data_IF_318207986136
#
_entry.id   IF_318207986136
#
_cell.length_a   1.000
_cell.length_b   1.000
_cell.length_c   1.000
_cell.angle_alpha   90.00
_cell.angle_beta   90.00
_cell.angle_gamma   90.00
#
_symmetry.space_group_name_H-M   'P 1'
#
loop_
_entity.id
_entity.type
_entity.pdbx_description
1 polymer ?
#
# COMPACT_ATOMS: atom_id res chain seq x y z
N UNK A 1 -11.29 47.67 -46.87
CA UNK A 1 -12.15 47.64 -48.12
C UNK A 1 -11.01 47.39 -48.96
N UNK A 2 -11.04 46.64 -49.83
CA UNK A 2 -12.88 45.72 -50.10
C UNK A 2 -12.84 44.78 -49.85
N UNK A 3 -14.21 44.61 -49.83
CA UNK A 3 -14.45 43.34 -49.72
C UNK A 3 -15.00 42.74 -50.79
N UNK A 4 -14.53 41.53 -51.56
CA UNK A 4 -15.40 40.77 -53.03
C UNK A 4 -16.13 39.95 -52.37
N UNK A 5 -17.51 40.09 -52.51
CA UNK A 5 -17.98 38.75 -53.14
C UNK A 5 -18.50 38.21 -54.17
N UNK A 6 -18.53 36.45 -54.56
CA UNK A 6 -18.92 36.15 -55.62
C UNK A 6 -18.46 34.61 -55.76
N UNK A 7 -19.28 33.41 -56.12
CA UNK A 7 -20.15 33.14 -56.02
C UNK A 7 -20.16 31.63 -55.98
N UNK A 8 -21.41 30.87 -55.76
CA UNK A 8 -21.09 29.40 -55.77
C UNK A 8 -20.98 28.67 -56.72
N UNK A 9 -20.46 27.40 -56.72
CA UNK A 9 -20.09 26.42 -57.90
C UNK A 9 -19.66 25.11 -57.30
N UNK A 10 -20.60 24.02 -57.13
CA UNK A 10 -20.87 22.86 -57.92
C UNK A 10 -19.51 22.14 -56.23
N UNK A 11 -20.81 20.85 -55.53
CA UNK A 11 -20.61 19.65 -55.35
C UNK A 11 -19.52 19.12 -56.16
N UNK A 12 -18.62 18.33 -54.75
CA UNK A 12 -17.14 16.96 -55.50
C UNK A 12 -17.41 16.11 -54.54
N UNK A 13 -18.23 15.48 -54.05
CA UNK A 13 -18.57 14.62 -52.43
C UNK A 13 -16.83 13.92 -52.64
N UNK A 14 -16.18 14.05 -51.51
CA UNK A 14 -14.77 13.74 -51.29
C UNK A 14 -15.02 13.24 -49.68
N UNK A 15 -15.87 11.86 -49.67
CA UNK A 15 -15.78 11.29 -48.24
C UNK A 15 -14.98 10.35 -48.62
N UNK A 16 -14.79 9.81 -47.16
CA UNK A 16 -13.65 8.46 -46.72
C UNK A 16 -12.07 8.70 -46.96
N UNK A 17 -11.44 8.81 -45.74
CA UNK A 17 -10.52 7.97 -44.97
C UNK A 17 -10.09 8.93 -43.64
N UNK A 18 -11.06 8.48 -42.80
CA UNK A 18 -11.09 8.40 -41.70
C UNK A 18 -11.80 8.06 -40.11
N UNK A 19 -12.15 7.35 -40.62
CA UNK A 19 -12.87 5.55 -39.84
C UNK A 19 -12.21 4.69 -39.54
N UNK A 20 -11.23 4.26 -39.08
CA UNK A 20 -10.59 3.21 -38.33
C UNK A 20 -10.01 3.64 -36.79
N UNK A 21 -11.20 4.39 -36.19
CA UNK A 21 -10.62 4.00 -34.23
C UNK A 21 -11.63 3.34 -34.11
N UNK A 22 -11.76 1.94 -33.75
CA UNK A 22 -12.29 1.43 -33.43
C UNK A 22 -11.89 1.21 -31.99
N UNK A 23 -12.62 1.98 -30.68
CA UNK A 23 -12.38 1.83 -29.22
C UNK A 23 -13.15 0.52 -28.86
N UNK A 24 -12.36 -0.35 -28.70
CA UNK A 24 -12.61 -1.51 -28.12
C UNK A 24 -13.07 -1.13 -26.43
N UNK A 25 -14.57 -0.43 -26.11
CA UNK A 25 -15.23 -0.16 -24.93
C UNK A 25 -16.42 -0.91 -25.06
N UNK A 26 -16.62 -1.38 -24.03
CA UNK A 26 -18.08 -2.05 -23.89
C UNK A 26 -19.17 -1.17 -23.52
N UNK A 27 -20.34 -1.90 -24.83
CA UNK A 27 -21.55 -1.50 -25.06
C UNK A 27 -22.29 -1.96 -23.83
N UNK A 28 -22.43 -0.42 -23.00
CA UNK A 28 -23.40 0.03 -22.15
C UNK A 28 -22.82 1.26 -21.18
N UNK A 29 -22.02 2.40 -21.76
CA UNK A 29 -21.73 3.26 -21.05
C UNK A 29 -22.95 4.21 -21.94
N UNK A 30 -24.06 4.75 -21.19
CA UNK A 30 -24.23 6.43 -21.58
C UNK A 30 -23.77 7.67 -21.71
N UNK A 31 -23.83 7.73 -22.64
CA UNK A 31 -23.04 8.47 -23.59
C UNK A 31 -23.09 10.45 -22.99
N UNK A 32 -22.92 10.21 -22.12
CA UNK A 32 -22.33 11.47 -20.97
C UNK A 32 -21.59 12.14 -21.47
N UNK A 33 -21.26 13.28 -22.66
CA UNK A 33 -20.94 14.51 -23.13
C UNK A 33 -19.82 14.82 -22.21
N UNK A 34 -18.28 14.51 -22.08
CA UNK A 34 -17.30 15.31 -20.97
C UNK A 34 -18.18 16.77 -20.66
N UNK A 35 -17.77 17.72 -19.62
CA UNK A 35 -17.68 18.86 -19.76
C UNK A 35 -16.88 19.21 -20.29
N UNK A 36 -15.43 19.17 -20.05
CA UNK A 36 -14.33 19.40 -20.54
C UNK A 36 -13.74 18.85 -21.56
N UNK A 37 -13.23 18.62 -22.60
CA UNK A 37 -12.44 17.95 -23.45
C UNK A 37 -11.28 18.69 -23.62
N UNK A 38 -9.99 18.27 -23.34
CA UNK A 38 -8.63 18.87 -23.59
C UNK A 38 -7.89 17.63 -24.57
N UNK A 39 -6.66 18.51 -25.49
CA UNK A 39 -5.78 17.33 -26.03
C UNK A 39 -4.27 16.97 -25.46
N UNK A 40 -3.98 16.07 -24.75
CA UNK A 40 -2.31 15.95 -24.65
C UNK A 40 -1.44 17.03 -25.68
N UNK A 41 -0.86 18.32 -25.19
CA UNK A 41 -0.01 18.84 -25.99
C UNK A 41 1.49 18.43 -25.80
N UNK A 42 1.59 18.06 -24.25
CA UNK A 42 3.34 17.85 -23.86
C UNK A 42 3.26 17.07 -22.88
N UNK A 43 4.24 16.27 -22.43
CA UNK A 43 4.70 15.26 -21.43
C UNK A 43 5.46 15.81 -20.89
N UNK A 44 5.66 16.36 -19.15
CA UNK A 44 6.81 17.41 -18.68
C UNK A 44 7.00 16.54 -18.15
N UNK A 45 6.63 15.06 -17.43
CA UNK A 45 7.27 14.22 -16.81
C UNK A 45 7.24 12.83 -17.52
N UNK A 46 7.78 12.18 -17.19
CA UNK A 46 7.91 10.68 -17.45
C UNK A 46 8.13 9.75 -16.21
N UNK A 47 7.97 8.51 -16.22
CA UNK A 47 8.66 7.58 -15.17
C UNK A 47 10.07 7.22 -16.15
N UNK A 48 11.20 7.55 -14.97
CA UNK A 48 12.05 7.14 -15.42
C UNK A 48 12.40 5.28 -16.13
N UNK A 49 11.88 4.56 -15.62
CA UNK A 49 11.81 3.35 -15.77
C UNK A 49 10.61 2.90 -15.52
N UNK A 50 9.56 2.70 -16.69
CA UNK A 50 8.69 1.81 -16.15
C UNK A 50 8.71 0.33 -16.71
N UNK A 51 8.23 -0.88 -16.37
CA UNK A 51 8.08 -2.38 -16.74
C UNK A 51 6.77 -2.51 -16.43
N UNK A 52 6.47 -2.88 -17.64
CA UNK A 52 5.51 -4.21 -17.90
C UNK A 52 5.46 -5.06 -17.82
N UNK A 53 4.27 -6.49 -17.16
CA UNK A 53 4.35 -7.72 -17.53
C UNK A 53 3.25 -7.69 -18.88
N UNK A 54 3.62 -8.53 -19.71
CA UNK A 54 2.91 -9.21 -20.87
C UNK A 54 2.78 -10.19 -21.20
N UNK A 55 2.40 -10.42 -23.02
CA UNK A 55 2.87 -11.40 -24.05
C UNK A 55 2.59 -11.17 -24.95
N UNK A 56 3.65 -11.92 -25.82
CA UNK A 56 4.63 -12.05 -26.97
C UNK A 56 3.27 -12.63 -28.14
N UNK A 57 2.96 -11.96 -29.23
CA UNK A 57 2.40 -12.39 -29.99
C UNK A 57 2.93 -12.08 -31.94
N UNK A 58 3.33 -12.80 -32.69
CA UNK A 58 3.91 -12.62 -34.11
C UNK A 58 3.10 -11.47 -34.97
N UNK A 59 1.41 -11.58 -34.76
CA UNK A 59 0.43 -10.75 -35.53
C UNK A 59 0.14 -9.70 -34.26
N UNK A 60 -0.19 -8.99 -34.78
CA UNK A 60 -1.20 -7.43 -34.44
C UNK A 60 -2.64 -8.46 -34.01
N UNK A 61 -2.72 -8.62 -32.55
CA UNK A 61 -3.75 -8.28 -32.24
C UNK A 61 -5.14 -7.57 -32.72
N UNK A 62 -5.71 -8.12 -33.76
CA UNK A 62 -6.59 -6.89 -34.71
C UNK A 62 -7.74 -7.93 -33.60
N UNK A 63 -8.59 -6.19 -33.33
CA UNK A 63 -9.79 -6.25 -33.13
C UNK A 63 -10.68 -6.52 -34.55
N UNK A 64 -11.68 -7.41 -34.58
CA UNK A 64 -12.55 -8.07 -35.75
C UNK A 64 -12.01 -9.14 -36.54
N UNK A 65 -12.04 -10.18 -36.11
CA UNK A 65 -11.87 -11.45 -37.17
C UNK A 65 -13.21 -11.31 -38.21
N UNK A 66 -12.62 -10.67 -39.29
CA UNK A 66 -13.90 -11.28 -40.46
C UNK A 66 -13.41 -10.14 -41.89
N UNK A 67 -12.95 -8.89 -41.45
CA UNK A 67 -12.58 -8.14 -42.73
C UNK A 67 -11.46 -8.05 -43.37
N UNK A 68 -10.60 -8.27 -42.80
CA UNK A 68 -8.70 -7.78 -42.98
C UNK A 68 -8.32 -9.15 -43.74
N UNK A 69 -8.85 -10.49 -43.50
CA UNK A 69 -8.48 -11.61 -44.78
C UNK A 69 -8.42 -11.21 -46.55
N UNK A 70 -9.46 -9.96 -46.51
CA UNK A 70 -9.75 -9.58 -48.24
C UNK A 70 -8.55 -8.74 -48.64
N UNK A 71 -8.14 -7.82 -47.55
CA UNK A 71 -7.28 -7.10 -48.32
C UNK A 71 -5.81 -7.17 -47.43
N UNK A 72 -5.36 -8.06 -46.92
CA UNK A 72 -4.03 -8.63 -46.31
C UNK A 72 -3.58 -9.61 -47.98
N UNK A 73 -4.31 -9.81 -48.86
CA UNK A 73 -3.96 -10.36 -50.22
C UNK A 73 -3.46 -9.38 -51.49
N UNK A 74 -3.40 -8.13 -51.10
CA UNK A 74 -2.70 -7.49 -51.98
C UNK A 74 -1.88 -6.50 -52.47
N UNK A 75 -0.83 -6.55 -51.33
CA UNK A 75 -0.64 -5.60 -50.35
C UNK A 75 1.02 -6.60 -49.92
N UNK A 76 1.47 -8.07 -50.08
CA UNK A 76 2.24 -8.66 -49.43
C UNK A 76 2.73 -10.12 -50.13
N UNK A 77 2.64 -9.74 -51.49
CA UNK A 77 3.82 -10.09 -52.61
C UNK A 77 5.11 -9.51 -52.73
N UNK A 78 5.76 -9.34 -51.77
CA UNK A 78 7.28 -9.48 -52.03
C UNK A 78 7.95 -9.68 -50.46
N UNK A 79 8.93 -10.75 -50.11
CA UNK A 79 9.78 -11.33 -48.64
C UNK A 79 9.23 -12.14 -48.19
N UNK A 80 9.94 -13.20 -48.79
CA UNK A 80 10.05 -14.42 -47.51
C UNK A 80 11.47 -13.92 -47.03
N UNK A 81 11.23 -13.29 -45.49
CA UNK A 81 11.68 -12.79 -44.55
C UNK A 81 10.83 -12.79 -43.18
N UNK A 82 11.87 -13.24 -42.17
CA UNK A 82 11.53 -13.28 -40.72
C UNK A 82 10.76 -11.82 -40.38
N UNK A 83 9.90 -11.95 -39.31
CA UNK A 83 9.19 -10.23 -39.23
C UNK A 83 10.24 -9.73 -38.30
N UNK A 84 10.62 -8.43 -38.68
CA UNK A 84 11.46 -7.50 -38.10
C UNK A 84 11.13 -7.13 -36.72
N UNK A 85 9.63 -7.46 -36.23
CA UNK A 85 9.15 -6.98 -34.86
C UNK A 85 8.11 -8.16 -34.57
N UNK A 86 7.74 -8.20 -32.88
CA UNK A 86 6.72 -8.74 -32.45
C UNK A 86 6.26 -8.17 -31.50
N UNK A 87 5.12 -8.00 -31.48
CA UNK A 87 4.17 -7.50 -30.54
C UNK A 87 4.19 -8.01 -28.70
N UNK A 88 4.68 -6.84 -28.24
CA UNK A 88 4.64 -7.59 -26.58
C UNK A 88 3.12 -7.15 -26.36
N UNK A 89 1.97 -7.51 -25.93
CA UNK A 89 0.64 -7.21 -24.95
C UNK A 89 0.87 -7.26 -23.97
N UNK A 90 1.07 -5.67 -23.05
CA UNK A 90 0.91 -5.43 -21.95
C UNK A 90 -0.61 -6.34 -21.14
N UNK A 91 -0.34 -6.95 -19.60
CA UNK A 91 -1.25 -7.12 -18.66
C UNK A 91 -2.63 -5.89 -18.64
N UNK A 92 -1.59 -4.82 -18.75
CA UNK A 92 -2.15 -3.79 -18.36
C UNK A 92 -3.16 -3.18 -19.11
N UNK A 93 -4.67 -3.20 -19.38
CA UNK A 93 -5.23 -2.46 -20.78
C UNK A 93 -4.99 -1.13 -20.83
N UNK A 94 -4.62 -0.48 -20.11
CA UNK A 94 -4.23 0.82 -20.37
C UNK A 94 -3.14 1.24 -20.96
N UNK A 95 -1.94 0.27 -20.87
CA UNK A 95 -1.40 0.57 -21.44
C UNK A 95 -0.80 -0.13 -23.07
N UNK A 96 -0.63 0.36 -24.47
CA UNK A 96 -0.85 0.39 -25.60
C UNK A 96 0.39 -1.12 -26.11
N UNK A 97 -0.10 -1.64 -26.92
CA UNK A 97 0.64 -2.69 -27.54
C UNK A 97 2.17 -2.14 -27.85
N UNK A 98 3.11 -2.82 -27.47
CA UNK A 98 4.31 -2.77 -27.46
C UNK A 98 5.48 -3.06 -28.98
N UNK A 99 6.01 -2.05 -29.75
CA UNK A 99 6.87 -3.43 -30.78
C UNK A 99 8.44 -3.15 -30.24
N UNK A 100 8.00 -4.91 -30.45
CA UNK A 100 10.03 -5.13 -30.15
C UNK A 100 10.37 -5.93 -30.87
N UNK A 101 11.93 -5.67 -31.46
CA UNK A 101 12.71 -5.95 -32.07
C UNK A 101 12.98 -7.10 -32.07
N UNK A 102 12.85 -8.25 -33.44
CA UNK A 102 12.66 -9.64 -33.35
C UNK A 102 14.01 -10.16 -32.59
N UNK A 103 14.89 -9.80 -33.04
CA UNK A 103 16.28 -10.02 -32.50
C UNK A 103 16.24 -9.98 -30.79
N UNK A 104 15.18 -9.67 -29.87
CA UNK A 104 14.86 -9.77 -28.72
C UNK A 104 14.16 -10.81 -27.99
N UNK A 105 13.32 -11.14 -29.39
CA UNK A 105 12.46 -12.29 -28.79
C UNK A 105 12.87 -13.55 -28.45
N UNK A 106 12.91 -14.25 -28.37
CA UNK A 106 13.62 -16.01 -28.16
C UNK A 106 13.97 -16.29 -29.71
N UNK A 107 14.81 -17.23 -29.59
CA UNK A 107 15.39 -17.24 -31.35
C UNK A 107 14.58 -18.38 -31.88
N UNK A 108 13.81 -19.44 -31.12
CA UNK A 108 12.73 -20.18 -31.76
C UNK A 108 10.99 -19.72 -31.77
N UNK A 109 11.44 -18.11 -31.48
CA UNK A 109 10.02 -17.59 -31.12
C UNK A 109 8.95 -17.64 -32.76
N UNK A 110 9.73 -17.71 -33.68
CA UNK A 110 8.78 -17.59 -35.04
C UNK A 110 7.94 -18.86 -35.22
N UNK A 111 8.98 -19.92 -34.93
CA UNK A 111 8.82 -21.15 -35.45
C UNK A 111 7.73 -21.76 -34.62
N UNK A 112 7.80 -21.31 -33.08
CA UNK A 112 7.30 -22.47 -31.88
C UNK A 112 6.37 -21.03 -31.06
N UNK A 113 5.64 -19.96 -31.98
CA UNK A 113 5.10 -19.09 -31.16
C UNK A 113 4.10 -19.02 -30.19
N UNK A 114 3.60 -20.86 -30.40
CA UNK A 114 2.39 -21.51 -30.17
C UNK A 114 2.46 -22.21 -28.40
N UNK A 115 4.00 -21.91 -28.02
CA UNK A 115 4.55 -22.51 -26.85
C UNK A 115 4.39 -21.57 -26.37
N UNK A 116 4.74 -20.41 -26.88
CA UNK A 116 4.85 -18.91 -25.78
C UNK A 116 4.21 -17.93 -25.50
N UNK A 117 2.81 -18.86 -25.94
CA UNK A 117 1.73 -18.21 -25.85
C UNK A 117 0.81 -18.30 -24.11
N UNK A 118 1.45 -19.09 -23.41
CA UNK A 118 1.23 -19.39 -21.78
C UNK A 118 2.62 -18.78 -21.34
N UNK A 119 3.41 -18.12 -21.62
CA UNK A 119 4.55 -17.27 -20.96
C UNK A 119 4.25 -16.03 -20.74
N UNK A 120 4.32 -15.61 -19.25
CA UNK A 120 4.97 -13.95 -19.15
C UNK A 120 6.17 -13.92 -19.96
N UNK A 121 6.33 -12.45 -20.25
CA UNK A 121 7.57 -11.37 -20.34
C UNK A 121 7.66 -9.83 -19.52
N UNK A 122 8.53 -9.94 -19.25
CA UNK A 122 8.75 -8.01 -19.03
C UNK A 122 9.19 -7.21 -20.06
N UNK A 123 8.78 -6.39 -20.35
CA UNK A 123 8.91 -5.42 -21.30
C UNK A 123 9.27 -3.62 -20.72
N UNK A 124 10.37 -2.84 -21.79
CA UNK A 124 9.73 -1.34 -21.12
C UNK A 124 9.73 -0.60 -22.78
N UNK A 125 8.85 0.35 -22.25
CA UNK A 125 8.84 1.55 -23.65
C UNK A 125 10.20 2.31 -23.54
N UNK A 126 10.98 1.89 -24.93
CA UNK A 126 12.11 2.83 -24.49
C UNK A 126 11.55 4.50 -25.35
N UNK A 127 10.79 4.61 -26.99
CA UNK A 127 10.40 5.38 -27.18
C UNK A 127 8.91 5.20 -28.38
N UNK A 128 9.05 6.39 -28.31
CA UNK A 128 6.78 6.49 -28.95
C UNK A 128 7.30 7.97 -30.00
N UNK A 129 7.87 7.39 -31.24
CA UNK A 129 7.90 8.38 -32.54
C UNK A 129 6.56 8.51 -32.94
N UNK A 130 6.29 10.03 -33.12
CA UNK A 130 5.23 10.94 -33.90
C UNK A 130 4.77 9.98 -35.21
N UNK A 131 5.41 8.93 -35.93
CA UNK A 131 5.28 8.70 -37.20
C UNK A 131 4.93 7.48 -37.01
N UNK A 132 4.63 6.56 -35.42
CA UNK A 132 4.34 5.32 -35.09
C UNK A 132 2.97 5.64 -34.75
N UNK A 133 2.09 4.72 -34.88
CA UNK A 133 1.11 4.25 -33.60
C UNK A 133 1.12 3.33 -32.69
N UNK A 134 2.05 3.08 -32.46
CA UNK A 134 2.47 2.06 -31.38
C UNK A 134 3.94 2.08 -30.70
N UNK A 135 4.23 2.48 -29.31
CA UNK A 135 5.84 2.32 -28.96
C UNK A 135 6.41 1.40 -29.35
N UNK A 136 7.34 1.63 -29.46
CA UNK A 136 9.24 0.48 -29.04
C UNK A 136 9.46 -0.03 -28.20
N UNK A 137 9.83 -0.42 -28.03
CA UNK A 137 10.09 -0.94 -26.56
C UNK A 137 11.46 -1.90 -26.77
N UNK A 138 12.13 -2.44 -25.89
CA UNK A 138 12.66 -3.51 -25.05
C UNK A 138 12.00 -4.74 -24.13
N UNK A 139 12.44 -6.20 -24.81
CA UNK A 139 12.57 -7.30 -24.32
C UNK A 139 13.46 -7.42 -22.81
N UNK A 140 12.94 -7.18 -21.93
CA UNK A 140 13.92 -7.01 -20.36
C UNK A 140 14.67 -8.84 -20.48
N UNK A 141 13.30 -9.77 -20.14
CA UNK A 141 13.53 -11.07 -20.29
C UNK A 141 11.94 -11.72 -20.05
N UNK A 142 12.07 -13.24 -20.54
CA UNK A 142 11.06 -13.86 -20.16
C UNK A 142 10.81 -14.39 -18.50
N UNK A 143 9.89 -14.44 -18.34
CA UNK A 143 9.37 -15.03 -16.89
C UNK A 143 9.39 -16.30 -16.31
N UNK A 144 8.19 -16.87 -17.16
CA UNK A 144 7.78 -18.00 -17.08
C UNK A 144 6.25 -18.54 -17.63
N UNK A 145 5.73 -19.49 -16.82
CA UNK A 145 4.50 -19.54 -17.08
C UNK A 145 3.22 -19.10 -16.11
N UNK A 146 2.19 -18.64 -16.97
CA UNK A 146 1.12 -18.02 -16.75
C UNK A 146 0.23 -18.75 -15.34
N UNK A 147 -0.22 -18.22 -14.64
CA UNK A 147 -0.85 -19.22 -12.91
C UNK A 147 0.30 -19.88 -12.25
N UNK A 148 1.72 -19.58 -12.65
CA UNK A 148 2.34 -19.79 -11.55
C UNK A 148 2.66 -18.58 -10.36
N UNK A 149 2.45 -19.12 -9.35
CA UNK A 149 1.99 -17.82 -8.25
C UNK A 149 3.18 -16.93 -8.21
N UNK A 150 4.37 -17.55 -8.50
CA UNK A 150 5.89 -16.79 -7.89
C UNK A 150 6.16 -15.89 -9.45
N UNK A 151 5.98 -16.30 -10.31
CA UNK A 151 5.64 -15.69 -11.59
C UNK A 151 4.73 -14.43 -11.67
N UNK A 152 3.94 -14.96 -11.19
CA UNK A 152 3.01 -13.51 -11.21
C UNK A 152 2.30 -12.49 -10.21
N UNK A 153 3.49 -13.46 -9.10
CA UNK A 153 4.13 -12.36 -8.19
C UNK A 153 5.06 -11.31 -8.90
N UNK A 154 5.73 -11.95 -9.62
CA UNK A 154 7.41 -11.23 -9.62
C UNK A 154 6.67 -10.19 -10.91
N UNK A 155 5.31 -10.37 -12.07
CA UNK A 155 5.24 -9.29 -12.77
C UNK A 155 4.20 -8.42 -12.04
N UNK A 156 3.69 -8.80 -11.05
CA UNK A 156 2.35 -8.13 -10.41
C UNK A 156 3.80 -6.77 -9.83
N UNK A 157 5.16 -7.67 -9.02
CA UNK A 157 5.90 -6.61 -8.31
C UNK A 157 6.79 -5.56 -10.02
N UNK A 158 6.80 -6.05 -10.96
CA UNK A 158 7.72 -5.30 -11.82
C UNK A 158 6.40 -4.13 -12.34
N UNK A 159 5.28 -4.74 -12.61
CA UNK A 159 4.49 -3.69 -13.34
C UNK A 159 4.22 -2.35 -12.09
N UNK A 160 4.32 -2.59 -10.67
CA UNK A 160 4.08 -1.78 -9.91
C UNK A 160 5.49 -1.02 -9.36
N UNK A 161 6.60 -0.96 -9.83
CA UNK A 161 7.98 -0.81 -9.82
C UNK A 161 8.27 -1.02 -8.66
N UNK A 162 8.31 -2.06 -7.89
CA UNK A 162 8.78 -2.18 -6.78
C UNK A 162 10.25 -3.60 -6.74
N UNK A 163 11.09 -2.73 -6.62
CA UNK A 163 12.65 -3.37 -6.47
C UNK A 163 12.51 -4.38 -5.41
N UNK A 164 12.83 -5.45 -6.07
CA UNK A 164 13.02 -7.05 -5.93
C UNK A 164 13.98 -7.84 -5.40
N UNK A 165 15.39 -6.11 -5.97
CA UNK A 165 16.29 -6.54 -5.96
C UNK A 165 17.41 -6.74 -4.42
N UNK A 166 18.12 -7.73 -4.28
CA UNK A 166 18.75 -8.04 -2.95
C UNK A 166 20.02 -6.33 -2.56
N UNK A 167 20.29 -6.03 -1.54
CA UNK A 167 21.01 -4.95 -1.14
C UNK A 167 22.04 -5.02 -1.69
N UNK A 168 22.67 -3.94 -2.24
CA UNK A 168 23.81 -4.16 -2.90
C UNK A 168 25.21 -4.04 -1.51
N UNK A 169 26.43 -4.23 -1.53
CA UNK A 169 27.48 -4.56 -1.17
C UNK A 169 27.59 -2.88 -0.38
N UNK A 170 27.43 -1.89 -1.16
CA UNK A 170 27.73 -0.37 -0.22
C UNK A 170 26.44 -0.24 0.74
N UNK A 171 25.42 -0.83 0.90
CA UNK A 171 24.46 -0.94 1.83
C UNK A 171 24.73 -1.89 2.39
N UNK A 172 24.65 -3.18 2.71
CA UNK A 172 25.24 -3.96 3.83
C UNK A 172 26.79 -3.30 3.97
N UNK A 173 27.49 -2.71 4.01
CA UNK A 173 28.90 -1.97 4.35
C UNK A 173 28.17 -0.49 5.24
N UNK A 174 27.12 -0.19 5.25
CA UNK A 174 26.67 0.48 6.59
C UNK A 174 25.48 -0.25 7.75
N UNK A 175 25.39 -1.32 7.52
CA UNK A 175 25.21 -2.36 8.77
C UNK A 175 26.58 -2.43 9.68
N UNK A 176 26.20 -2.48 10.96
CA UNK A 176 27.38 -2.83 12.17
C UNK A 176 27.34 -4.30 11.95
N UNK A 177 28.53 -4.27 12.52
CA UNK A 177 29.27 -5.14 13.05
C UNK A 177 28.88 -6.60 14.00
N UNK A 178 28.70 -7.68 14.35
CA UNK A 178 28.29 -8.63 14.80
C UNK A 178 29.42 -9.35 15.39
N UNK A 179 29.02 -9.66 16.56
CA UNK A 179 27.80 -9.68 17.01
C UNK A 179 27.77 -8.07 17.99
N UNK A 180 26.63 -7.58 17.52
CA UNK A 180 26.07 -6.13 18.17
C UNK A 180 25.75 -5.79 19.33
N UNK A 181 26.03 -5.16 19.97
CA UNK A 181 25.33 -4.70 21.52
C UNK A 181 25.28 -3.13 21.86
N UNK A 182 24.27 -2.66 22.46
CA UNK A 182 23.88 -1.30 23.00
C UNK A 182 25.46 -0.52 23.01
N UNK A 183 25.56 0.06 22.89
CA UNK A 183 27.27 0.89 23.32
C UNK A 183 26.89 1.64 24.72
N UNK A 184 27.85 1.52 25.49
CA UNK A 184 27.56 2.07 26.86
C UNK A 184 27.16 3.87 26.69
N UNK A 185 27.85 4.82 25.62
CA UNK A 185 27.39 5.72 25.96
C UNK A 185 25.86 6.23 25.20
N UNK A 186 25.02 4.87 24.72
CA UNK A 186 23.78 5.32 24.66
C UNK A 186 23.03 4.77 25.87
N UNK A 187 23.54 4.13 26.33
CA UNK A 187 23.22 3.42 27.88
C UNK A 187 22.76 4.94 28.80
N UNK A 188 23.75 5.33 28.58
CA UNK A 188 24.12 6.53 29.96
C UNK A 188 23.44 7.98 29.01
N UNK A 189 22.98 7.95 28.03
CA UNK A 189 22.22 9.26 27.26
C UNK A 189 20.80 8.74 27.18
N UNK A 190 20.16 7.93 27.80
CA UNK A 190 18.96 7.38 27.25
C UNK A 190 18.15 7.46 28.44
N UNK A 191 17.05 7.20 28.67
CA UNK A 191 16.43 7.29 29.54
C UNK A 191 16.17 5.45 29.83
N UNK A 192 16.47 4.86 31.10
CA UNK A 192 16.69 3.32 31.06
C UNK A 192 14.93 2.80 31.62
N UNK A 193 14.55 1.77 30.37
CA UNK A 193 13.52 1.40 30.58
C UNK A 193 13.01 -0.09 30.77
N UNK A 194 14.44 -1.06 31.19
CA UNK A 194 14.80 -2.05 30.65
C UNK A 194 13.75 -2.75 31.97
N UNK A 195 13.54 -1.65 33.36
CA UNK A 195 12.60 -2.72 34.37
C UNK A 195 11.52 -2.26 34.19
N UNK A 196 10.62 -1.62 33.17
CA UNK A 196 9.56 -1.56 33.00
C UNK A 196 9.11 -2.49 32.56
N UNK A 197 7.76 -3.02 32.78
CA UNK A 197 6.78 -4.18 32.04
C UNK A 197 6.40 -3.34 30.93
N UNK A 198 7.16 -3.95 29.75
CA UNK A 198 6.90 -3.29 28.40
C UNK A 198 6.82 -4.50 27.47
N UNK A 199 5.68 -4.38 26.87
CA UNK A 199 5.33 -5.89 25.73
C UNK A 199 5.14 -5.22 24.32
N UNK A 200 5.23 -6.10 23.81
CA UNK A 200 4.48 -5.91 21.67
C UNK A 200 3.03 -6.51 21.69
N UNK A 201 2.30 -6.01 20.96
CA UNK A 201 0.66 -6.86 20.27
C UNK A 201 1.04 -6.87 18.93
N UNK A 202 1.16 -7.80 18.09
CA UNK A 202 1.23 -7.79 17.01
C UNK A 202 0.65 -8.86 16.17
N UNK A 203 0.49 -9.08 14.96
CA UNK A 203 0.46 -10.24 14.28
C UNK A 203 0.94 -11.45 15.03
N UNK A 204 0.97 -12.40 14.62
CA UNK A 204 1.66 -13.95 14.98
C UNK A 204 2.10 -14.19 14.36
N UNK A 205 2.18 -13.75 12.82
CA UNK A 205 3.19 -13.84 11.85
C UNK A 205 4.41 -12.73 12.20
N UNK A 206 4.36 -11.56 12.50
CA UNK A 206 5.09 -10.68 12.90
C UNK A 206 6.44 -10.76 12.96
N UNK A 207 7.44 -10.27 12.39
CA UNK A 207 8.92 -10.52 12.72
C UNK A 207 10.04 -8.81 12.76
N UNK A 208 9.15 -8.16 12.52
CA UNK A 208 9.57 -6.73 12.18
C UNK A 208 8.62 -5.87 13.32
N UNK A 209 9.13 -6.40 14.28
CA UNK A 209 8.22 -5.78 15.53
C UNK A 209 8.65 -3.97 16.17
N UNK A 210 7.85 -2.93 15.60
CA UNK A 210 8.12 -1.97 15.23
C UNK A 210 7.86 -1.22 16.97
N UNK A 211 6.50 -1.14 17.45
CA UNK A 211 6.23 -0.80 18.60
C UNK A 211 5.81 -1.39 20.01
N UNK A 212 5.87 -1.23 20.55
CA UNK A 212 6.20 -1.75 22.21
C UNK A 212 5.22 -0.42 23.22
N UNK A 213 4.55 -1.36 24.13
CA UNK A 213 3.79 -0.50 25.30
C UNK A 213 4.17 -0.88 26.65
N UNK A 214 4.39 0.16 27.65
CA UNK A 214 4.30 0.39 29.15
C UNK A 214 3.17 1.27 29.45
N UNK A 215 2.99 0.66 30.85
CA UNK A 215 2.17 1.65 31.70
C UNK A 215 2.53 0.82 33.29
N UNK A 216 2.83 2.39 34.13
CA UNK A 216 2.64 2.34 35.40
C UNK A 216 1.84 3.20 35.87
N UNK A 217 1.38 2.79 37.26
CA UNK A 217 0.42 3.85 37.64
C UNK A 217 1.26 4.31 38.93
N UNK A 218 1.01 5.78 38.74
CA UNK A 218 1.98 7.06 39.93
C UNK A 218 0.95 6.50 41.62
N UNK A 219 1.76 7.46 42.20
CA UNK A 219 1.60 7.37 43.36
C UNK A 219 0.27 8.48 43.69
N UNK A 220 -0.55 9.38 42.81
CA UNK A 220 -1.13 10.69 42.66
C UNK A 220 -2.75 9.51 42.12
N UNK A 221 -2.86 8.52 41.76
CA UNK A 221 -3.60 7.72 41.18
C UNK A 221 -4.02 7.74 39.67
N UNK A 222 -2.90 8.79 39.06
CA UNK A 222 -2.76 8.80 37.46
C UNK A 222 -1.93 7.92 36.85
N UNK A 223 -2.22 7.03 35.49
CA UNK A 223 -0.98 6.71 34.65
C UNK A 223 -0.20 7.61 34.13
N UNK A 224 1.45 7.22 33.98
CA UNK A 224 2.21 6.79 32.99
C UNK A 224 2.55 5.74 31.60
N UNK A 225 1.59 6.38 30.50
CA UNK A 225 2.00 5.10 29.44
C UNK A 225 2.38 6.25 28.68
N UNK A 226 3.15 4.74 27.93
CA UNK A 226 4.71 4.88 27.01
C UNK A 226 4.17 4.32 26.18
N UNK A 227 4.28 4.89 24.47
CA UNK A 227 4.65 4.32 23.49
C UNK A 227 6.16 4.10 22.91
N UNK A 228 6.40 2.80 22.76
CA UNK A 228 8.07 3.04 22.51
C UNK A 228 8.16 2.40 20.87
N UNK A 229 8.87 3.32 20.42
CA UNK A 229 9.27 2.86 18.70
C UNK A 229 10.71 2.66 18.51
N UNK A 230 10.61 1.64 17.45
CA UNK A 230 12.04 0.94 17.09
C UNK A 230 12.98 2.30 16.84
N UNK A 231 14.33 2.26 17.55
CA UNK A 231 15.10 3.54 16.68
C UNK A 231 16.03 3.36 15.81
N UNK A 232 14.95 3.26 14.83
CA UNK A 232 15.77 2.98 13.53
C UNK A 232 16.68 4.24 12.51
N UNK A 233 15.91 5.16 13.30
CA UNK A 233 17.26 6.79 13.23
C UNK A 233 18.56 6.45 13.92
N UNK A 234 18.76 5.72 14.66
CA UNK A 234 19.85 5.43 15.56
C UNK A 234 21.08 4.74 14.33
N UNK A 235 20.92 3.91 13.79
CA UNK A 235 21.46 2.69 12.63
C UNK A 235 21.26 3.22 11.19
N UNK A 236 20.88 4.04 10.87
CA UNK A 236 20.41 4.38 9.13
C UNK A 236 21.38 6.30 9.32
N UNK A 237 22.28 6.48 8.68
CA UNK A 237 22.91 7.93 8.77
C UNK A 237 22.26 8.32 7.27
N UNK A 238 22.27 9.83 8.02
CA UNK A 238 21.42 10.48 6.77
C UNK A 238 22.68 11.22 5.57
N UNK A 239 22.08 10.38 4.37
CA UNK A 239 22.84 10.47 3.01
C UNK A 239 23.77 9.08 2.67
N UNK A 240 24.07 8.56 3.54
CA UNK A 240 24.36 7.26 3.47
C UNK A 240 23.85 6.32 2.26
N UNK A 241 24.55 5.11 2.10
CA UNK A 241 24.08 4.38 1.31
C UNK A 241 22.73 3.54 1.18
N UNK A 242 22.80 2.97 2.84
CA UNK A 242 21.33 2.76 3.14
C UNK A 242 20.59 3.94 3.33
N UNK A 243 20.72 4.77 3.68
CA UNK A 243 19.86 5.80 3.74
C UNK A 243 19.07 6.16 2.33
N UNK A 244 19.85 5.93 1.01
CA UNK A 244 19.52 6.18 -0.24
C UNK A 244 18.68 5.26 -0.46
N UNK A 245 18.82 3.77 0.21
CA UNK A 245 17.93 2.46 -0.62
C UNK A 245 16.72 2.93 0.15
N UNK A 246 16.65 3.11 1.36
CA UNK A 246 15.22 3.30 1.75
C UNK A 246 14.70 4.17 1.85
N UNK A 247 15.32 5.60 1.01
CA UNK A 247 14.58 6.54 0.61
C UNK A 247 14.10 5.78 -0.86
N UNK A 248 14.43 5.19 -1.75
CA UNK A 248 14.51 4.62 -3.08
C UNK A 248 12.87 3.51 -3.08
N UNK A 249 13.45 2.82 -1.79
CA UNK A 249 11.65 1.76 -1.55
C UNK A 249 11.00 2.44 -0.81
N UNK A 250 11.30 3.40 -0.15
CA UNK A 250 9.77 4.23 0.68
C UNK A 250 9.14 3.28 1.91
N UNK A 251 8.70 1.72 1.27
CA UNK A 251 7.68 1.30 2.25
C UNK A 251 8.63 -0.33 2.24
N UNK A 252 8.39 -1.11 3.08
CA UNK A 252 7.82 -2.91 2.84
C UNK A 252 6.69 -2.86 2.48
N UNK A 253 6.65 -4.23 1.28
CA UNK A 253 5.50 -4.21 0.36
C UNK A 253 4.78 -6.03 1.11
N UNK A 254 4.09 -5.68 1.54
CA UNK A 254 3.69 -7.15 2.17
C UNK A 254 2.76 -7.78 0.91
N UNK A 255 3.01 -9.10 0.75
CA UNK A 255 2.37 -9.62 -0.29
C UNK A 255 1.58 -11.11 0.69
N UNK A 256 1.22 -11.77 -0.29
CA UNK A 256 -0.30 -12.73 0.63
C UNK A 256 1.55 -14.08 1.45
N UNK A 257 2.14 -14.33 0.83
CA UNK A 257 3.35 -15.09 1.08
C UNK A 257 4.62 -14.51 1.92
N UNK A 258 5.04 -13.65 0.91
CA UNK A 258 6.55 -12.79 1.83
C UNK A 258 6.10 -10.94 2.25
N UNK A 259 7.08 -10.50 2.31
CA UNK A 259 7.73 -9.08 2.11
C UNK A 259 8.50 -9.03 1.47
N UNK A 260 8.85 -7.83 1.07
CA UNK A 260 9.82 -6.92 -0.08
C UNK A 260 10.10 -5.74 0.77
N UNK A 261 11.23 -5.92 1.39
CA UNK A 261 11.63 -5.11 3.05
C UNK A 261 12.49 -3.97 2.80
N UNK A 262 11.77 -3.10 3.18
CA UNK A 262 12.48 -1.68 2.91
C UNK A 262 14.07 -1.95 3.69
N UNK A 263 14.25 -2.72 4.86
CA UNK A 263 15.48 -2.37 5.23
C UNK A 263 16.06 -3.81 5.37
N UNK A 264 17.52 -3.89 4.61
CA UNK A 264 17.84 -5.16 5.02
C UNK A 264 17.50 -6.27 6.58
N UNK A 265 17.37 -7.35 6.64
CA UNK A 265 16.67 -8.02 7.64
C UNK A 265 17.44 -8.01 8.85
N UNK A 266 18.87 -7.99 9.06
CA UNK A 266 19.39 -7.62 10.18
C UNK A 266 19.25 -6.56 10.64
N UNK A 267 18.62 -5.27 10.00
CA UNK A 267 18.26 -4.20 10.65
C UNK A 267 16.74 -4.60 11.10
N UNK A 268 16.10 -5.07 10.29
CA UNK A 268 14.65 -4.94 10.42
C UNK A 268 13.85 -5.94 11.38
N UNK A 269 14.25 -7.35 11.02
CA UNK A 269 14.05 -8.13 11.72
C UNK A 269 14.45 -8.54 13.41
N UNK A 270 15.88 -7.76 13.30
CA UNK A 270 16.65 -8.66 14.45
C UNK A 270 17.09 -7.46 15.65
N UNK A 271 18.22 -6.66 14.98
CA UNK A 271 18.55 -5.21 15.49
C UNK A 271 17.48 -4.15 15.97
N UNK A 272 16.66 -3.45 15.03
CA UNK A 272 15.23 -3.05 15.33
C UNK A 272 14.25 -3.57 15.73
N UNK A 273 14.06 -4.67 15.57
CA UNK A 273 12.86 -5.52 15.93
C UNK A 273 13.19 -5.48 17.87
N UNK A 274 11.49 -5.12 18.43
CA UNK A 274 11.45 -5.48 19.83
C UNK A 274 11.42 -6.33 20.44
N UNK A 275 12.29 -7.51 20.08
CA UNK A 275 11.83 -8.89 20.36
C UNK A 275 11.92 -8.75 22.04
N UNK A 276 11.38 -9.92 22.56
CA UNK A 276 11.39 -10.39 23.91
C UNK A 276 12.65 -10.76 24.32
N UNK A 277 13.02 -9.70 25.82
CA UNK A 277 14.10 -10.12 26.87
C UNK A 277 15.55 -9.96 25.88
N UNK A 278 15.11 -8.57 24.66
CA UNK A 278 16.37 -8.35 24.69
C UNK A 278 16.59 -6.83 24.79
N UNK A 279 17.61 -6.31 24.91
CA UNK A 279 17.72 -5.07 25.36
C UNK A 279 18.13 -3.92 23.97
N UNK A 280 17.00 -3.11 23.59
CA UNK A 280 16.34 -2.39 22.03
C UNK A 280 16.34 -0.85 22.50
N UNK A 281 16.95 0.06 21.50
CA UNK A 281 16.77 0.65 21.39
C UNK A 281 15.94 1.74 20.97
N UNK A 282 14.47 2.64 21.86
CA UNK A 282 13.83 3.07 21.21
C UNK A 282 13.65 4.81 20.81
N UNK A 283 12.80 5.26 20.58
CA UNK A 283 12.22 6.27 20.64
C UNK A 283 10.96 6.45 21.60
N UNK A 284 10.52 7.11 22.61
CA UNK A 284 9.77 6.57 23.38
C UNK A 284 8.56 8.21 23.31
N UNK A 285 7.64 8.00 23.56
CA UNK A 285 6.00 9.06 23.68
C UNK A 285 5.83 8.46 25.45
N UNK A 286 5.55 9.82 26.20
CA UNK A 286 5.18 9.06 27.27
C UNK A 286 3.59 10.39 27.78
N UNK A 287 2.64 9.97 27.96
CA UNK A 287 1.70 10.17 28.33
C UNK A 287 1.30 10.47 29.85
N UNK A 288 1.23 11.53 30.56
CA UNK A 288 0.86 11.07 32.12
C UNK A 288 -0.79 11.34 31.89
N UNK A 289 -1.61 10.42 32.15
CA UNK A 289 -3.10 10.46 31.78
C UNK A 289 -3.90 9.81 33.07
N UNK A 290 -5.17 10.72 33.27
CA UNK A 290 -6.09 10.33 34.31
C UNK A 290 -6.99 8.92 34.62
N UNK A 291 -7.08 8.49 35.15
CA UNK A 291 -8.31 7.39 34.70
C UNK A 291 -9.53 7.27 33.70
N UNK A 292 -9.70 8.58 33.69
CA UNK A 292 -10.83 8.82 32.98
C UNK A 292 -9.92 9.27 31.44
N UNK A 293 -8.77 9.11 31.11
CA UNK A 293 -8.00 9.26 29.77
C UNK A 293 -7.77 10.54 29.08
N UNK A 294 -8.32 11.81 30.04
CA UNK A 294 -7.65 12.74 30.54
C UNK A 294 -5.92 12.60 29.91
N UNK A 295 -5.44 13.23 29.25
CA UNK A 295 -4.07 13.53 29.11
C UNK A 295 -3.62 15.13 29.81
N UNK A 296 -2.52 14.63 30.47
CA UNK A 296 -2.25 16.05 31.47
C UNK A 296 -0.96 16.63 31.03
N UNK A 297 -0.18 15.58 30.72
CA UNK A 297 1.41 15.99 30.00
C UNK A 297 1.69 14.87 29.15
N UNK A 298 2.40 15.38 28.26
CA UNK A 298 3.53 14.74 27.03
C UNK A 298 4.80 15.07 27.05
N UNK A 299 5.56 13.86 26.89
CA UNK A 299 6.66 13.92 26.71
C UNK A 299 7.91 12.98 26.17
N UNK A 300 8.80 13.56 25.74
CA UNK A 300 9.59 12.61 24.40
C UNK A 300 10.92 12.21 24.59
N UNK A 301 11.24 10.93 24.39
CA UNK A 301 12.74 10.64 25.13
C UNK A 301 13.30 9.53 24.12
N UNK A 302 14.31 9.52 23.62
CA UNK A 302 15.23 8.22 23.29
C UNK A 302 15.55 7.72 25.06
N UNK A 303 15.28 6.11 24.19
CA UNK A 303 15.04 5.20 25.32
C UNK A 303 15.56 4.09 25.68
N UNK A 304 16.31 2.97 26.04
CA UNK A 304 16.54 1.62 25.93
C UNK A 304 15.46 0.95 27.14
N UNK A 305 14.47 -0.01 26.09
CA UNK A 305 13.71 -0.84 26.43
C UNK A 305 14.18 -1.84 26.48
N UNK A 306 13.53 -3.38 27.29
CA UNK A 306 13.69 -4.83 27.50
C UNK A 306 12.09 -4.98 27.19
N UNK A 307 11.86 -5.53 26.30
CA UNK A 307 10.59 -5.92 26.06
C UNK A 307 10.15 -7.38 26.87
N UNK A 308 9.25 -7.98 27.60
CA UNK A 308 8.77 -8.59 28.86
C UNK A 308 8.01 -9.88 28.08
N UNK A 309 7.41 -9.51 27.08
CA UNK A 309 6.66 -10.44 26.75
C UNK A 309 6.28 -9.99 24.68
N UNK A 310 6.48 -10.92 23.89
CA UNK A 310 6.10 -10.81 22.86
C UNK A 310 4.74 -11.47 22.56
N UNK A 311 3.45 -10.79 22.36
CA UNK A 311 2.33 -11.23 22.01
C UNK A 311 1.35 -10.61 20.82
N UNK A 312 0.40 -12.22 20.32
CA UNK A 312 -0.27 -11.47 19.55
C UNK A 312 -1.27 -11.14 19.74
N UNK A 313 -2.17 -10.08 19.06
CA UNK A 313 -3.37 -10.08 18.84
C UNK A 313 -4.67 -10.77 19.91
N UNK A 314 -4.46 -12.20 19.39
CA UNK A 314 -5.23 -13.42 20.20
C UNK A 314 -4.98 -13.55 21.58
N UNK A 315 -3.31 -13.31 21.82
CA UNK A 315 -2.87 -13.27 23.52
C UNK A 315 -3.54 -12.26 24.44
N UNK A 316 -3.53 -10.69 23.61
CA UNK A 316 -4.55 -9.90 24.12
C UNK A 316 -6.33 -9.57 23.90
N UNK A 317 -6.50 -10.37 23.08
CA UNK A 317 -7.62 -10.51 23.23
C UNK A 317 -8.19 -11.52 24.22
N UNK A 318 -7.31 -12.82 24.40
CA UNK A 318 -7.87 -13.45 25.74
C UNK A 318 -7.73 -12.68 26.48
N UNK A 319 -6.43 -12.10 27.38
CA UNK A 319 -6.69 -11.43 28.27
C UNK A 319 -7.94 -10.32 28.81
N UNK A 320 -8.74 -9.88 27.30
CA UNK A 320 -9.62 -8.59 27.49
C UNK A 320 -10.71 -9.68 27.54
N UNK A 321 -11.42 -10.72 27.22
CA UNK A 321 -12.37 -11.79 27.52
C UNK A 321 -12.15 -12.66 28.60
N UNK A 322 -11.20 -13.08 28.93
CA UNK A 322 -10.99 -14.15 30.39
C UNK A 322 -10.28 -14.19 30.86
N UNK A 323 -9.54 -12.99 31.39
CA UNK A 323 -8.83 -12.15 32.37
C UNK A 323 -7.27 -12.92 32.57
N UNK A 324 -7.00 -13.59 31.53
CA UNK A 324 -5.66 -14.16 31.57
C UNK A 324 -4.95 -14.48 30.36
N UNK A 325 -3.59 -14.38 30.26
CA UNK A 325 -2.73 -14.69 29.11
C UNK A 325 -2.73 -16.70 28.78
N UNK A 326 -2.19 -17.04 27.96
CA UNK A 326 -2.55 -18.11 27.42
C UNK A 326 -1.04 -18.66 28.31
N UNK A 327 -1.13 -19.86 28.76
CA UNK A 327 -0.03 -20.51 29.74
C UNK A 327 1.10 -21.24 29.02
N UNK A 328 1.55 -20.83 27.92
CA UNK A 328 2.08 -21.11 26.80
C UNK A 328 3.04 -19.98 26.76
N UNK A 329 2.13 -17.94 26.92
CA UNK A 329 3.23 -17.48 26.64
C UNK A 329 4.52 -16.92 27.32
N UNK A 330 5.40 -16.83 27.15
CA UNK A 330 6.73 -16.47 27.75
C UNK A 330 6.59 -14.89 28.43
N UNK A 331 6.86 -14.65 29.82
CA UNK A 331 6.89 -13.57 30.12
C UNK A 331 8.25 -13.40 31.23
N UNK A 332 9.04 -12.39 30.59
CA UNK A 332 10.46 -12.22 31.52
C UNK A 332 10.15 -11.61 32.11
N UNK A 333 11.07 -11.27 33.77
CA UNK A 333 11.52 -9.90 34.53
C UNK A 333 10.29 -9.78 35.14
N UNK A 334 8.65 -10.17 34.44
CA UNK A 334 7.72 -9.41 35.17
C UNK A 334 6.70 -10.39 35.34
N UNK A 335 6.19 -10.26 36.45
CA UNK A 335 4.79 -11.24 36.70
C UNK A 335 3.96 -11.15 35.76
N UNK A 336 3.05 -12.30 35.28
CA UNK A 336 2.05 -12.51 34.13
C UNK A 336 1.32 -11.57 34.24
N UNK A 337 0.79 -11.80 35.86
CA UNK A 337 -0.46 -10.87 36.38
C UNK A 337 -0.64 -9.20 36.23
N UNK A 338 1.18 -8.46 35.86
CA UNK A 338 1.29 -7.33 36.15
C UNK A 338 1.07 -7.24 34.78
N UNK A 339 1.12 -7.94 33.38
CA UNK A 339 1.32 -7.97 32.08
C UNK A 339 -0.01 -8.01 32.27
N UNK A 340 -1.60 -9.06 32.68
CA UNK A 340 -2.38 -8.92 32.34
C UNK A 340 -3.16 -7.82 32.84
N UNK A 341 -2.88 -7.26 34.02
CA UNK A 341 -3.31 -5.53 34.25
C UNK A 341 -2.83 -4.46 33.71
N UNK A 342 -2.06 -4.41 32.91
CA UNK A 342 -1.38 -3.29 32.05
C UNK A 342 -2.09 -3.62 30.73
N UNK A 343 -2.58 -4.90 30.64
CA UNK A 343 -3.34 -5.04 29.11
C UNK A 343 -5.11 -4.64 29.36
N UNK A 344 -5.31 -5.15 30.33
CA UNK A 344 -6.45 -3.98 31.00
C UNK A 344 -7.07 -2.73 30.87
N UNK A 345 -5.52 -2.19 31.17
CA UNK A 345 -5.43 -0.29 31.33
C UNK A 345 -5.62 -0.02 30.42
N UNK A 346 -5.10 -0.87 29.58
CA UNK A 346 -4.94 -0.33 27.88
C UNK A 346 -6.03 -0.52 27.33
N UNK A 347 -6.56 -1.37 27.55
CA UNK A 347 -8.10 -1.70 26.91
C UNK A 347 -9.03 -0.63 27.53
N UNK A 348 -9.27 -0.37 28.67
CA UNK A 348 -9.96 0.54 29.31
C UNK A 348 -9.79 2.13 28.69
N UNK A 349 -8.49 2.45 28.78
CA UNK A 349 -8.73 3.41 28.04
C UNK A 349 -8.61 3.53 26.46
N UNK A 350 -8.31 2.59 25.79
CA UNK A 350 -8.37 2.69 24.37
C UNK A 350 -10.11 2.82 23.94
N UNK A 351 -10.72 2.17 24.61
CA UNK A 351 -12.57 2.61 25.04
C UNK A 351 -12.83 4.33 25.12
N UNK A 352 -12.31 4.50 25.85
CA UNK A 352 -12.00 6.39 25.90
C UNK A 352 -11.96 6.81 24.91
N UNK A 353 -9.99 6.76 24.42
CA UNK A 353 -9.48 7.33 23.56
C UNK A 353 -10.54 7.19 22.04
N UNK A 354 -10.95 5.76 21.80
CA UNK A 354 -11.80 5.98 20.61
C UNK A 354 -13.51 6.82 20.62
N UNK A 355 -13.68 5.92 22.10
CA UNK A 355 -15.24 7.48 22.37
C UNK A 355 -15.38 8.80 21.80
N UNK A 356 -14.24 9.22 22.74
CA UNK A 356 -13.62 10.66 22.36
C UNK A 356 -13.05 10.60 20.75
N UNK A 357 -12.60 10.02 20.21
CA UNK A 357 -12.30 10.01 18.45
C UNK A 357 -13.20 10.32 17.57
N UNK A 358 -14.20 9.39 17.62
CA UNK A 358 -16.05 9.06 17.37
C UNK A 358 -16.62 10.33 17.22
N UNK A 359 -16.82 10.88 18.94
CA UNK A 359 -17.83 12.08 19.55
C UNK A 359 -16.93 13.43 18.63
N UNK A 360 -16.10 13.15 18.37
CA UNK A 360 -15.34 14.59 17.76
C UNK A 360 -15.16 14.41 16.13
N UNK A 361 -16.18 13.37 15.75
CA UNK A 361 -16.33 13.49 14.36
C UNK A 361 -15.41 12.57 13.65
N UNK A 362 -14.81 11.23 13.94
CA UNK A 362 -13.93 10.28 13.22
C UNK A 362 -15.18 9.70 12.05
N UNK A 363 -14.43 9.56 11.20
CA UNK A 363 -15.35 8.40 10.33
C UNK A 363 -14.66 7.01 9.91
N UNK A 364 -15.15 5.96 10.61
CA UNK A 364 -14.46 4.50 10.14
C UNK A 364 -14.68 3.78 8.81
N UNK A 365 -13.97 3.80 7.64
CA UNK A 365 -14.36 3.26 6.47
C UNK A 365 -13.19 2.61 6.36
N UNK A 366 -13.30 0.85 6.65
CA UNK A 366 -12.53 -0.14 6.21
C UNK A 366 -13.41 -1.07 5.25
N UNK A 367 -12.25 -1.47 4.51
CA UNK A 367 -12.28 -2.22 3.28
C UNK A 367 -12.90 -3.77 3.86
N UNK A 368 -12.84 -4.61 3.31
CA UNK A 368 -12.86 -6.02 3.75
C UNK A 368 -11.09 -6.59 3.49
N UNK A 369 -10.80 -6.86 4.63
CA UNK A 369 -9.66 -7.78 4.04
C UNK A 369 -9.47 -9.10 4.11
N UNK A 370 -8.94 -9.85 3.36
CA UNK A 370 -9.27 -11.36 3.03
C UNK A 370 -7.51 -12.05 3.80
N UNK A 371 -7.72 -12.78 4.51
CA UNK A 371 -6.67 -13.23 4.86
C UNK A 371 -6.81 -15.24 4.53
N UNK A 372 -5.54 -15.22 4.11
CA UNK A 372 -5.21 -16.92 3.54
C UNK A 372 -4.67 -17.66 4.02
N UNK A 373 -4.89 -19.15 4.41
CA UNK A 373 -4.22 -19.96 5.16
C UNK A 373 -3.34 -20.43 3.94
N UNK A 374 -2.07 -20.69 3.83
CA UNK A 374 -0.72 -21.75 3.43
C UNK A 374 -0.74 -22.65 3.47
N UNK A 375 -0.15 -23.52 2.95
CA UNK A 375 0.50 -25.07 3.02
C UNK A 375 2.00 -25.08 3.18
N UNK A 376 3.00 -25.09 4.13
CA UNK A 376 4.42 -25.64 3.55
C UNK A 376 4.98 -24.99 2.38
N UNK A 377 3.98 -25.06 1.21
CA UNK A 377 4.59 -24.27 -0.10
C UNK A 377 4.13 -23.17 -0.71
N UNK A 378 3.61 -22.71 0.52
CA UNK A 378 2.90 -20.94 0.32
C UNK A 378 1.52 -21.22 -0.89
N UNK A 379 1.43 -22.36 -0.72
CA UNK A 379 -0.34 -22.65 -1.46
C UNK A 379 -1.17 -22.26 -0.82
N UNK A 380 -2.35 -21.51 -1.28
CA UNK A 380 -3.57 -21.46 -0.55
C UNK A 380 -4.46 -22.56 -0.22
N UNK A 381 -5.05 -23.21 0.89
CA UNK A 381 -5.64 -23.76 1.30
C UNK A 381 -7.03 -22.96 2.17
N UNK A 382 -7.29 -22.44 2.41
CA UNK A 382 -8.39 -22.05 2.72
C UNK A 382 -8.22 -20.65 2.59
N UNK A 383 -9.60 -19.18 2.46
CA UNK A 383 -9.47 -18.19 2.57
C UNK A 383 -10.63 -18.03 3.38
N UNK A 384 -10.32 -16.64 4.06
CA UNK A 384 -11.52 -15.88 5.12
C UNK A 384 -11.43 -14.57 5.53
N UNK A 385 -12.16 -13.69 5.58
CA UNK A 385 -12.18 -12.66 5.85
C UNK A 385 -11.41 -12.15 7.52
N UNK A 386 -10.66 -11.36 6.85
CA UNK A 386 -9.44 -10.95 8.45
C UNK A 386 -10.76 -9.60 9.21
N UNK A 387 -10.81 -10.36 10.74
CA UNK A 387 -11.76 -9.74 11.57
C UNK A 387 -10.73 -8.74 12.04
N UNK A 388 -11.17 -7.37 12.62
CA UNK A 388 -10.70 -6.41 13.46
C UNK A 388 -10.97 -6.84 14.76
N UNK A 389 -9.99 -7.32 15.82
CA UNK A 389 -10.75 -7.44 16.92
C UNK A 389 -10.70 -6.41 18.17
N UNK A 390 -10.79 -6.12 19.20
CA UNK A 390 -10.97 -5.45 20.63
C UNK A 390 -9.18 -5.00 20.88
N UNK A 391 -8.67 -6.16 20.74
CA UNK A 391 -7.21 -6.08 20.53
C UNK A 391 -6.34 -5.02 19.84
N UNK A 392 -6.83 -4.77 18.60
CA UNK A 392 -5.96 -4.55 17.65
C UNK A 392 -6.81 -3.34 17.81
N UNK A 393 -8.04 -2.71 18.06
CA UNK A 393 -8.29 -1.23 18.20
C UNK A 393 -7.79 -0.87 19.68
N UNK A 394 -7.01 -1.86 20.57
CA UNK A 394 -6.56 -1.10 21.68
C UNK A 394 -4.64 -1.02 21.28
N UNK A 395 -4.38 -0.93 20.30
CA UNK A 395 -2.66 -0.70 19.54
C UNK A 395 -3.28 0.37 18.59
N UNK A 396 -4.41 0.57 17.85
CA UNK A 396 -5.10 1.45 16.74
C UNK A 396 -4.91 2.97 17.98
N UNK A 397 -5.85 2.52 18.87
CA UNK A 397 -5.98 4.46 19.25
C UNK A 397 -4.36 5.06 20.20
N UNK A 398 -3.75 4.10 20.45
CA UNK A 398 -2.40 4.23 21.25
C UNK A 398 -1.46 4.85 19.87
N UNK A 399 -1.76 4.06 18.76
CA UNK A 399 -0.76 4.52 17.67
C UNK A 399 -1.32 5.85 17.05
N UNK A 400 -2.63 6.03 17.23
CA UNK A 400 -3.47 7.24 16.43
C UNK A 400 -2.66 8.30 17.45
N UNK A 401 -2.90 8.28 18.54
CA UNK A 401 -2.39 9.30 19.62
C UNK A 401 -1.37 9.50 19.53
N UNK A 402 0.20 8.35 19.56
CA UNK A 402 1.51 8.55 19.29
C UNK A 402 1.78 9.52 17.89
N UNK A 403 1.36 9.08 16.78
CA UNK A 403 1.45 10.42 15.43
C UNK A 403 0.55 11.33 15.75
N UNK A 404 -0.39 11.67 16.71
CA UNK A 404 -1.11 12.89 16.67
C UNK A 404 -0.19 13.72 17.73
N UNK A 405 0.55 13.28 18.96
CA UNK A 405 1.75 13.69 19.50
C UNK A 405 2.43 14.23 18.73
N UNK A 406 3.20 13.55 18.38
CA UNK A 406 4.55 13.44 17.29
C UNK A 406 4.31 14.50 16.32
N UNK A 407 3.07 14.50 15.29
CA UNK A 407 2.76 15.62 14.50
C UNK A 407 2.23 16.91 14.69
N UNK A 408 1.74 17.27 15.84
CA UNK A 408 1.98 18.65 16.72
C UNK A 408 3.29 18.68 17.15
N UNK A 409 4.26 18.09 17.71
CA UNK A 409 5.51 18.42 18.28
C UNK A 409 6.39 18.71 17.31
N UNK A 410 6.41 18.05 15.91
CA UNK A 410 7.20 18.77 15.10
C UNK A 410 7.00 19.78 14.19
N UNK A 411 5.45 19.56 14.26
CA UNK A 411 5.03 21.11 13.47
C UNK A 411 5.07 22.59 14.38
N UNK A 412 5.06 22.03 15.73
CA UNK A 412 5.28 23.20 16.61
C UNK A 412 6.52 24.01 16.63
N UNK A 413 7.81 22.95 16.61
CA UNK A 413 8.94 23.17 16.72
C UNK A 413 9.61 23.60 15.16
N UNK A 414 9.13 23.00 14.28
CA UNK A 414 10.21 23.15 12.19
C UNK A 414 8.44 23.20 11.88
N UNK A 415 7.65 24.08 11.33
CA UNK A 415 6.56 24.88 10.92
C UNK A 415 6.53 24.48 9.21
N UNK A 416 7.43 24.98 8.71
CA UNK A 416 8.27 25.21 7.30
C UNK A 416 8.63 23.40 6.79
N UNK A 417 9.08 22.40 7.86
CA UNK A 417 9.53 21.62 7.43
C UNK A 417 9.14 20.59 8.03
N UNK A 418 8.09 20.44 8.70
CA UNK A 418 7.23 19.50 9.45
C UNK A 418 6.91 18.26 7.92
N UNK A 419 6.92 16.83 8.15
CA UNK A 419 6.30 15.75 7.33
C UNK A 419 5.26 15.49 7.97
N UNK A 420 4.52 15.99 7.30
CA UNK A 420 2.78 15.77 7.65
C UNK A 420 1.90 14.91 7.07
N UNK A 421 0.72 13.85 7.19
CA UNK A 421 -0.12 13.37 6.10
C UNK A 421 -1.28 13.62 6.47
N UNK A 422 -2.28 13.77 5.25
CA UNK A 422 -3.45 14.65 5.31
C UNK A 422 -4.24 14.04 4.26
N UNK A 423 -5.97 14.06 4.49
CA UNK A 423 -6.56 13.73 3.62
C UNK A 423 -7.25 14.62 2.92
N UNK A 424 -7.68 14.58 2.21
CA UNK A 424 -8.68 15.69 1.23
C UNK A 424 -10.14 15.18 1.80
N UNK A 425 -10.84 16.52 1.51
CA UNK A 425 -12.56 16.30 1.36
C UNK A 425 -12.78 15.44 0.51
N UNK A 426 -13.72 14.63 0.77
CA UNK A 426 -14.27 13.61 -0.51
C UNK A 426 -14.67 13.80 -1.91
N UNK A 427 -14.97 13.40 -3.20
CA UNK A 427 -15.18 14.49 -4.49
C UNK A 427 -16.45 14.77 -4.30
N UNK A 428 -17.11 15.97 -4.44
CA UNK A 428 -17.85 16.27 -4.09
C UNK A 428 -18.78 15.94 -4.44
N UNK A 429 -18.80 15.81 -5.96
CA UNK A 429 -19.68 15.36 -7.55
C UNK A 429 -20.29 13.68 -7.00
N UNK A 430 -19.03 13.04 -6.60
CA UNK A 430 -19.32 11.48 -6.54
C UNK A 430 -20.14 11.29 -5.58
N UNK A 431 -19.58 12.34 -4.34
CA UNK A 431 -20.31 12.30 -3.14
C UNK A 431 -21.80 12.56 -2.61
N UNK A 432 -22.23 13.28 -3.60
CA UNK A 432 -23.71 13.35 -3.97
C UNK A 432 -24.55 12.86 -4.55
N UNK A 433 -23.94 11.93 -5.75
CA UNK A 433 -23.66 11.06 -6.85
C UNK A 433 -24.50 9.50 -5.87
N UNK A 434 -23.54 9.31 -4.71
CA UNK A 434 -23.61 8.27 -3.81
C UNK A 434 -24.80 8.87 -2.82
N UNK A 435 -25.14 9.74 -2.28
CA UNK A 435 -25.64 10.46 -1.10
C UNK A 435 -27.59 10.19 -1.98
N UNK A 436 -27.40 10.67 -3.44
CA UNK A 436 -28.57 10.30 -3.89
C UNK A 436 -29.34 8.58 -4.09
N UNK A 437 -28.68 8.25 -5.12
CA UNK A 437 -28.50 6.59 -4.69
C UNK A 437 -28.70 6.35 -3.56
N UNK A 438 -27.96 6.46 -2.11
CA UNK A 438 -28.70 5.77 -0.78
C UNK A 438 -30.22 6.17 -0.46
N UNK A 439 -30.50 7.43 -1.28
CA UNK A 439 -31.38 7.91 -0.47
C UNK A 439 -32.39 7.39 -1.74
N UNK A 440 -32.25 7.05 -2.99
CA UNK A 440 -33.82 6.25 -3.53
C UNK A 440 -33.67 5.08 -2.90
N UNK A 441 -32.79 4.16 -2.13
CA UNK A 441 -33.36 2.51 -1.94
C UNK A 441 -33.61 3.23 0.14
N UNK A 442 -33.99 4.24 0.14
CA UNK A 442 -34.47 4.25 1.30
C UNK A 442 -33.59 4.32 2.58
N UNK A 443 -32.12 4.23 1.92
CA UNK A 443 -31.12 4.57 3.36
C UNK A 443 -30.87 6.58 3.52
N UNK A 444 -30.95 7.17 3.97
CA UNK A 444 -31.11 8.39 4.61
C UNK A 444 -29.32 8.46 5.72
N UNK A 445 -28.10 9.44 4.59
CA UNK A 445 -27.16 9.31 4.58
C UNK A 445 -26.78 10.89 4.87
N UNK A 446 -26.27 11.58 5.92
CA UNK A 446 -25.98 13.04 6.21
C UNK A 446 -24.20 13.21 6.05
N UNK A 447 -24.02 13.73 4.57
CA UNK A 447 -22.93 14.04 4.40
C UNK A 447 -22.00 15.04 4.41
N UNK A 448 -23.38 15.86 5.55
CA UNK A 448 -22.54 17.51 5.56
C UNK A 448 -21.16 18.01 6.65
N UNK A 449 -21.24 16.25 7.18
CA UNK A 449 -19.64 16.27 7.85
C UNK A 449 -19.06 14.59 8.42
N UNK A 450 -17.76 14.51 7.94
CA UNK A 450 -17.34 12.78 8.82
C UNK A 450 -17.88 12.26 9.81
N UNK A 451 -18.55 13.26 10.73
CA UNK A 451 -19.29 12.89 11.89
C UNK A 451 -20.13 12.43 11.68
N UNK A 452 -21.30 13.50 11.13
CA UNK A 452 -22.65 12.95 10.85
C UNK A 452 -22.95 11.99 9.84
N UNK A 453 -21.87 11.40 8.84
CA UNK A 453 -21.86 10.38 7.86
C UNK A 453 -21.70 9.05 8.75
N UNK A 454 -20.55 9.25 9.99
CA UNK A 454 -20.01 8.28 10.48
C UNK A 454 -21.77 7.76 11.76
N UNK A 455 -22.55 8.90 12.02
CA UNK A 455 -23.76 8.34 12.78
C UNK A 455 -25.22 7.67 11.55
N UNK A 456 -25.02 8.90 10.40
CA UNK A 456 -26.04 8.11 9.78
C UNK A 456 -25.69 6.62 9.53
N UNK A 457 -24.74 6.41 9.23
CA UNK A 457 -24.05 5.02 8.50
C UNK A 457 -24.66 3.99 9.88
N UNK A 458 -23.99 4.31 11.24
CA UNK A 458 -24.19 3.67 12.23
C UNK A 458 -25.62 3.24 12.74
N UNK A 459 -26.99 4.69 11.91
CA UNK A 459 -28.30 3.92 11.92
C UNK A 459 -28.91 3.30 11.24
N UNK A 460 -28.06 2.51 10.72
CA UNK A 460 -28.59 1.47 9.35
C UNK A 460 -28.49 0.36 10.52
N UNK A 461 -29.49 -0.16 10.81
CA UNK A 461 -30.03 -1.24 11.53
C UNK A 461 -29.68 -2.87 11.06
N UNK A 462 -29.69 -2.91 9.69
CA UNK A 462 -29.23 -4.10 8.96
C UNK A 462 -27.43 -4.22 8.81
N UNK A 463 -26.80 -4.92 9.37
CA UNK A 463 -24.93 -4.63 9.54
C UNK A 463 -24.52 -5.26 8.37
N UNK A 464 -24.93 -6.25 7.16
CA UNK A 464 -24.66 -6.32 6.05
C UNK A 464 -25.05 -5.25 4.96
N UNK A 465 -26.25 -4.78 5.15
CA UNK A 465 -26.56 -3.27 4.61
C UNK A 465 -25.34 -2.40 4.93
N UNK A 466 -25.03 -1.92 6.29
CA UNK A 466 -24.03 -1.32 6.81
C UNK A 466 -22.63 -1.35 5.87
N UNK A 467 -22.73 -2.86 6.15
CA UNK A 467 -21.22 -3.03 5.63
C UNK A 467 -21.04 -2.56 4.26
N UNK A 468 -22.04 -3.02 3.48
CA UNK A 468 -22.10 -2.91 1.97
C UNK A 468 -21.75 -1.28 1.84
N UNK A 469 -22.52 -0.46 2.15
CA UNK A 469 -22.99 1.15 2.34
C UNK A 469 -21.36 1.50 2.26
N UNK A 470 -20.58 0.94 3.64
CA UNK A 470 -19.25 1.47 3.81
C UNK A 470 -18.34 1.31 3.24
N UNK A 471 -18.08 0.43 2.42
CA UNK A 471 -17.61 -0.26 1.02
C UNK A 471 -17.50 0.47 0.14
N UNK A 472 -19.01 0.99 -0.44
CA UNK A 472 -19.11 1.96 -1.29
C UNK A 472 -18.65 3.79 -1.13
N UNK A 473 -18.90 3.80 0.06
CA UNK A 473 -18.13 4.85 0.42
C UNK A 473 -16.72 4.98 0.08
N UNK A 474 -16.08 4.45 0.02
CA UNK A 474 -14.52 4.12 -0.07
C UNK A 474 -14.56 5.04 -1.28
N UNK A 475 -15.50 4.86 -2.61
CA UNK A 475 -15.32 5.63 -4.11
C UNK A 475 -15.08 6.64 -4.02
N UNK A 476 -16.33 7.96 -3.50
CA UNK A 476 -16.01 9.19 -3.30
C UNK A 476 -14.48 9.61 -2.57
N UNK A 477 -14.07 9.04 -1.74
CA UNK A 477 -12.93 9.38 -1.03
C UNK A 477 -11.64 9.46 -1.82
N UNK A 478 -10.97 10.46 -1.66
CA UNK A 478 -9.63 11.01 -1.75
C UNK A 478 -8.54 10.59 -1.28
N UNK A 479 -6.81 9.51 -1.93
CA UNK A 479 -6.00 9.62 -1.45
C UNK A 479 -5.28 10.23 -0.11
N UNK A 480 -4.87 9.67 1.12
CA UNK A 480 -4.88 10.61 1.96
C UNK A 480 -2.91 10.14 1.76
#
# INVERSE_FOLDING_TARGET
MPQQKLEGGKDKKRNKRSDDIEEAGDADVEDIKPKYCGRVVSIVERSLVQTFSGTLTLQRPSGSTKKNERRSRLDDDDVKGQPRIVWFKPTDKRVPLIAIPIDQAPEDFVDSHQSYSRKLFLATIKRWPLSSLHPFGHLERELGDIGNIEIETEALLADNNVTTTTFGEKVEKCLPELPWAIPEKELCRRRDLRQSCTFTIDPATAKDLDDAVSCIRLEDGTFEIGVHIADVSHFIKVGSALDREAKSRATTVYLVQKAIPMLPTLLSEDLCSLRANVDRLTFSIFWKMTEDGQILDTSFTKSVIRSCAQLSYDDAQRVITTGALDPKVEVYGHSRTMVEENIKTFFKLSLILRLKRFDNGALSINSIKLAFETDGMDLPLDVSVYELKESNRLIEEFMLLANMSVAKQIYDYFPEQALLRRQEEPLEKRTAEFIEHMNKIGLELDASSSGALQTSMDAIQDPDVRKVVRLLLVKPMHRA
#
